data_IF_749490701749
#
_entry.id   IF_749490701749
#
_cell.length_a   1.000
_cell.length_b   1.000
_cell.length_c   1.000
_cell.angle_alpha   90.00
_cell.angle_beta   90.00
_cell.angle_gamma   90.00
#
_symmetry.space_group_name_H-M   'P 1'
#
loop_
_entity.id
_entity.type
_entity.pdbx_description
1 polymer ?
#
# COMPACT_ATOMS: atom_id res chain seq x y z
N UNK A 1 2.32 13.16 5.12
CA UNK A 1 3.69 12.48 4.69
C UNK A 1 4.92 13.12 4.81
N UNK A 2 5.66 13.02 5.78
CA UNK A 2 6.86 12.92 6.26
C UNK A 2 8.16 11.88 5.41
N UNK A 3 8.45 12.24 4.34
CA UNK A 3 9.33 11.73 3.64
C UNK A 3 10.31 13.01 2.87
N UNK A 4 11.63 12.14 2.41
CA UNK A 4 12.71 12.65 1.98
C UNK A 4 12.80 12.46 0.50
N UNK A 5 13.03 12.79 -0.60
CA UNK A 5 13.32 12.65 -1.81
C UNK A 5 14.92 12.72 -1.90
N UNK A 6 15.63 11.19 -2.30
CA UNK A 6 17.30 11.78 -2.52
C UNK A 6 17.28 12.07 -4.23
N UNK A 7 17.83 13.42 -4.32
CA UNK A 7 18.33 13.42 -5.29
C UNK A 7 20.05 13.25 -4.91
N UNK A 8 20.48 12.87 -4.04
CA UNK A 8 22.17 12.98 -3.45
C UNK A 8 22.94 11.43 -4.25
N UNK A 9 23.85 11.77 -5.34
CA UNK A 9 24.79 10.83 -6.29
C UNK A 9 24.77 10.14 -5.60
N UNK A 10 25.43 10.26 -4.04
CA UNK A 10 26.11 9.77 -3.14
C UNK A 10 24.89 8.64 -2.25
N UNK A 11 23.74 8.43 -2.41
CA UNK A 11 23.31 8.02 -2.16
C UNK A 11 22.15 7.50 -2.89
N UNK A 12 22.12 6.81 -3.84
CA UNK A 12 21.59 5.90 -4.63
C UNK A 12 21.23 4.53 -4.44
N UNK A 13 20.08 4.40 -4.78
CA UNK A 13 20.04 2.35 -4.31
C UNK A 13 20.34 1.89 -5.96
N UNK A 14 21.55 1.10 -6.25
CA UNK A 14 21.52 0.58 -7.44
C UNK A 14 21.89 1.77 -8.44
N UNK A 15 22.13 3.00 -8.20
CA UNK A 15 22.22 4.10 -9.54
C UNK A 15 21.45 4.77 -9.35
N UNK A 16 19.94 4.40 -9.06
CA UNK A 16 18.78 5.32 -9.38
C UNK A 16 18.40 5.83 -8.08
N UNK A 17 17.06 7.02 -8.17
CA UNK A 17 16.93 7.59 -7.17
C UNK A 17 15.44 7.17 -6.46
N UNK A 18 15.53 7.27 -5.35
CA UNK A 18 14.85 6.46 -4.61
C UNK A 18 13.86 7.44 -3.26
N UNK A 19 12.87 7.12 -3.12
CA UNK A 19 11.61 7.67 -2.02
C UNK A 19 11.96 7.04 -0.23
N UNK A 20 12.53 8.40 0.11
CA UNK A 20 12.84 7.64 1.73
C UNK A 20 11.63 8.41 3.00
N UNK A 21 10.95 7.26 3.38
CA UNK A 21 9.66 7.82 3.84
C UNK A 21 10.36 7.53 5.31
N UNK A 22 10.34 8.81 5.97
CA UNK A 22 10.51 8.84 7.75
C UNK A 22 9.05 7.92 7.99
N UNK A 23 9.51 6.89 8.99
CA UNK A 23 8.34 6.18 9.66
C UNK A 23 8.81 5.41 10.69
N UNK A 24 8.81 5.25 11.72
CA UNK A 24 8.49 4.34 13.40
C UNK A 24 7.37 3.38 13.80
N UNK A 25 6.21 3.49 12.58
CA UNK A 25 4.91 2.79 12.66
C UNK A 25 5.41 1.59 12.39
N UNK A 26 5.51 0.75 13.31
CA UNK A 26 5.92 -1.03 13.60
C UNK A 26 5.11 -1.76 12.84
N UNK A 27 3.42 -1.12 12.37
CA UNK A 27 2.75 -1.82 11.43
C UNK A 27 2.80 -1.76 10.17
N UNK A 28 3.44 -0.54 9.18
CA UNK A 28 3.87 -0.91 8.37
C UNK A 28 5.17 -1.17 7.88
N UNK A 29 6.30 -1.63 8.99
CA UNK A 29 7.42 -1.96 8.75
C UNK A 29 7.17 -3.61 8.64
N UNK A 30 6.56 -4.20 9.25
CA UNK A 30 5.58 -5.47 9.51
C UNK A 30 5.58 -5.57 8.23
N UNK A 31 4.54 -4.95 7.56
CA UNK A 31 4.29 -5.05 6.23
C UNK A 31 5.30 -5.02 5.24
N UNK A 32 6.09 -4.21 5.39
CA UNK A 32 7.20 -3.86 4.42
C UNK A 32 8.39 -5.28 4.21
N UNK A 33 8.41 -5.92 5.42
CA UNK A 33 9.10 -6.81 5.72
C UNK A 33 8.58 -7.92 5.01
N UNK A 34 7.01 -8.22 4.85
CA UNK A 34 6.37 -8.98 4.38
C UNK A 34 6.84 -8.98 2.60
N UNK A 35 6.59 -7.76 2.37
CA UNK A 35 7.07 -7.33 0.96
C UNK A 35 7.79 -7.62 0.31
N UNK A 36 9.24 -7.01 1.05
CA UNK A 36 10.80 -7.28 1.14
C UNK A 36 11.00 -8.80 0.69
N UNK A 37 9.99 -9.66 1.15
CA UNK A 37 10.20 -11.62 1.29
C UNK A 37 9.15 -11.98 -0.20
N UNK A 38 7.83 -11.44 0.02
CA UNK A 38 7.06 -11.90 -0.90
C UNK A 38 6.57 -10.68 -2.33
N UNK A 39 7.56 -9.92 -2.41
CA UNK A 39 7.76 -9.36 -3.48
C UNK A 39 6.16 -9.23 -4.50
N UNK A 40 5.38 -8.21 -4.84
CA UNK A 40 4.70 -8.23 -6.29
C UNK A 40 4.55 -7.14 -6.94
N UNK A 41 4.65 -7.18 -8.63
CA UNK A 41 4.71 -6.39 -9.57
C UNK A 41 3.77 -5.55 -9.59
N UNK A 42 3.48 -5.07 -9.16
CA UNK A 42 2.30 -3.70 -8.94
C UNK A 42 1.90 -3.49 -7.51
N UNK A 43 3.21 -3.70 -6.72
CA UNK A 43 3.31 -2.72 -5.69
C UNK A 43 4.87 -2.39 -5.50
N UNK A 44 5.03 -1.28 -4.58
CA UNK A 44 6.32 -0.13 -4.60
C UNK A 44 7.43 -1.63 -4.19
N UNK A 45 8.68 -1.37 -4.53
CA UNK A 45 9.48 -2.20 -4.46
C UNK A 45 10.14 -1.37 -3.18
N UNK A 46 10.08 -2.27 -2.39
CA UNK A 46 11.13 -2.01 -0.91
C UNK A 46 12.58 -1.95 -1.27
N UNK A 47 13.33 -1.11 -0.67
CA UNK A 47 14.71 -1.49 -1.23
C UNK A 47 15.46 -2.09 0.45
N UNK A 48 15.15 -0.99 1.26
CA UNK A 48 16.08 -1.40 2.64
C UNK A 48 14.63 -0.83 3.49
N UNK A 49 14.68 -1.52 5.01
CA UNK A 49 14.18 -1.04 6.16
C UNK A 49 15.22 -0.38 6.83
N UNK A 50 15.33 1.09 7.49
CA UNK A 50 16.31 0.99 8.94
C UNK A 50 15.79 1.44 9.76
N UNK A 51 16.46 1.74 11.28
CA UNK A 51 15.94 2.11 11.99
C UNK A 51 14.41 2.96 12.42
N UNK A 52 14.20 3.86 11.56
CA UNK A 52 13.07 4.96 11.81
C UNK A 52 12.94 5.87 10.02
N UNK A 53 13.45 4.78 8.69
CA UNK A 53 12.90 5.60 7.91
C UNK A 53 12.51 3.90 7.36
N UNK A 54 11.92 4.21 5.84
CA UNK A 54 11.97 3.23 5.05
C UNK A 54 11.92 3.43 3.24
N UNK A 55 13.32 2.98 2.51
CA UNK A 55 13.64 3.39 1.49
C UNK A 55 12.80 2.45 0.34
N UNK A 56 12.55 3.22 -0.25
CA UNK A 56 11.36 2.22 -1.49
C UNK A 56 11.58 2.99 -2.77
N UNK A 57 11.15 2.53 -4.02
CA UNK A 57 10.78 2.96 -5.53
C UNK A 57 10.02 4.19 -5.53
N UNK A 58 11.04 5.17 -5.69
CA UNK A 58 10.06 6.60 -6.10
C UNK A 58 9.64 6.18 -7.72
N UNK A 59 8.09 6.84 -7.54
CA UNK A 59 6.89 6.27 -8.32
C UNK A 59 6.35 7.69 -8.94
N UNK A 60 5.88 7.69 -10.03
CA UNK A 60 5.54 9.07 -10.63
C UNK A 60 3.64 8.73 -10.28
N UNK A 61 3.52 10.04 -9.22
CA UNK A 61 2.23 9.70 -8.95
C UNK A 61 1.16 10.71 -9.71
N UNK A 62 1.26 11.42 -10.28
CA UNK A 62 1.02 12.37 -11.69
C UNK A 62 -0.20 11.84 -12.59
N UNK A 63 -0.84 10.63 -12.27
CA UNK A 63 -2.14 9.74 -12.80
C UNK A 63 -3.46 10.44 -13.83
N UNK A 64 -3.45 10.36 -14.91
CA UNK A 64 -4.61 10.79 -15.42
C UNK A 64 -5.86 9.81 -15.40
N UNK A 65 -7.17 10.58 -15.18
CA UNK A 65 -8.39 9.37 -15.03
C UNK A 65 -8.60 9.20 -16.22
N UNK A 66 -8.09 8.82 -16.86
CA UNK A 66 -8.39 8.11 -18.24
C UNK A 66 -8.36 7.08 -18.14
N UNK A 67 -7.19 6.20 -17.65
CA UNK A 67 -7.05 5.21 -17.00
C UNK A 67 -7.57 4.43 -15.91
N UNK A 68 -8.85 4.77 -15.98
CA UNK A 68 -9.07 4.64 -14.13
C UNK A 68 -9.62 3.00 -14.40
N UNK A 69 -10.06 2.56 -15.41
CA UNK A 69 -10.67 1.03 -15.51
C UNK A 69 -9.56 0.00 -15.58
N UNK A 70 -8.34 0.59 -16.40
CA UNK A 70 -6.97 -0.03 -15.81
C UNK A 70 -6.71 -0.45 -14.66
N UNK A 71 -6.38 0.34 -14.19
CA UNK A 71 -6.31 0.89 -12.32
C UNK A 71 -6.91 -0.25 -11.73
N UNK A 72 -8.15 -0.02 -11.92
CA UNK A 72 -9.57 -0.69 -11.02
C UNK A 72 -8.95 -2.25 -11.16
N UNK A 73 -8.56 -2.81 -11.99
CA UNK A 73 -8.57 -4.19 -12.76
C UNK A 73 -7.32 -4.79 -11.83
N UNK A 74 -6.30 -3.93 -12.32
CA UNK A 74 -4.75 -4.03 -11.34
C UNK A 74 -5.10 -3.92 -10.12
N UNK A 75 -5.34 -3.18 -9.24
CA UNK A 75 -5.93 -3.18 -7.99
C UNK A 75 -6.73 -4.07 -7.48
N UNK A 76 -7.51 -4.38 -8.17
CA UNK A 76 -7.83 -5.57 -7.94
C UNK A 76 -7.50 -6.78 -7.79
N UNK A 77 -6.40 -7.47 -8.46
CA UNK A 77 -5.34 -8.38 -8.08
C UNK A 77 -4.52 -7.95 -7.09
N UNK A 78 -4.23 -6.86 -6.94
CA UNK A 78 -3.14 -6.35 -5.89
C UNK A 78 -3.88 -6.95 -4.48
N UNK A 79 -5.38 -6.04 -4.64
CA UNK A 79 -6.19 -6.57 -3.30
C UNK A 79 -6.28 -8.05 -2.81
N UNK A 80 -6.34 -8.66 -3.67
CA UNK A 80 -6.78 -10.01 -3.93
C UNK A 80 -5.10 -11.02 -2.95
N UNK A 81 -3.91 -10.16 -3.64
CA UNK A 81 -2.85 -10.97 -3.09
C UNK A 81 -2.69 -10.46 -1.96
N UNK A 82 -2.98 -9.00 -1.77
CA UNK A 82 -2.24 -8.64 0.08
C UNK A 82 -3.18 -9.25 0.46
N UNK A 83 -4.69 -9.80 0.71
CA UNK A 83 -5.45 -10.36 1.41
C UNK A 83 -5.31 -12.01 1.57
N UNK A 84 -4.68 -12.42 0.44
CA UNK A 84 -3.86 -13.99 0.73
C UNK A 84 -2.34 -14.25 1.10
N UNK A 85 -2.06 -12.57 1.59
CA UNK A 85 -0.60 -12.57 2.29
C UNK A 85 -1.11 -12.30 3.54
N UNK A 86 -2.20 -12.17 3.86
CA UNK A 86 -2.84 -12.03 5.48
C UNK A 86 -2.52 -9.98 5.66
N UNK A 87 -2.24 -9.44 4.64
CA UNK A 87 -2.67 -8.05 4.83
C UNK A 87 -3.87 -7.18 4.33
N UNK A 88 -4.05 -6.21 5.32
CA UNK A 88 -5.40 -5.82 4.96
C UNK A 88 -5.37 -4.11 4.50
N UNK A 89 -5.83 -3.99 3.39
CA UNK A 89 -5.07 -2.81 3.45
C UNK A 89 -5.57 -1.11 3.45
N UNK A 90 -7.22 -1.21 3.39
CA UNK A 90 -7.76 -0.55 3.59
C UNK A 90 -7.67 0.78 3.27
N UNK A 91 -6.72 1.45 2.89
CA UNK A 91 -6.93 2.71 2.69
C UNK A 91 -6.76 2.85 0.88
N UNK A 92 -7.47 2.42 0.20
CA UNK A 92 -7.65 2.55 -1.15
C UNK A 92 -7.78 3.68 -1.62
N UNK A 93 -6.78 4.61 -2.16
CA UNK A 93 -7.52 6.04 -2.86
C UNK A 93 -5.73 5.84 -4.05
N UNK A 94 -6.74 6.98 -5.15
CA UNK A 94 -5.93 7.24 -5.91
C UNK A 94 -4.33 7.93 -5.66
N UNK A 95 -4.44 8.67 -4.93
CA UNK A 95 -2.99 9.10 -3.86
C UNK A 95 -1.97 7.89 -3.67
N UNK A 96 -2.45 7.01 -3.34
CA UNK A 96 -1.05 5.64 -2.69
C UNK A 96 -0.92 4.96 -3.99
N UNK A 97 -1.53 4.96 -5.12
CA UNK A 97 -0.98 4.56 -6.32
C UNK A 97 -0.28 5.07 -7.23
N UNK A 98 1.01 4.72 -8.03
CA UNK A 98 1.88 5.33 -8.75
C UNK A 98 2.36 4.87 -9.98
N UNK A 99 3.13 5.07 -10.67
CA UNK A 99 3.78 4.71 -11.96
C UNK A 99 5.40 4.46 -11.62
N UNK A 100 5.76 3.39 -11.90
CA UNK A 100 6.78 3.16 -11.39
C UNK A 100 7.71 2.78 -12.80
N UNK A 101 8.64 1.77 -12.56
CA UNK A 101 9.37 1.81 -14.21
C UNK A 101 8.34 1.11 -15.39
N UNK A 102 8.49 1.49 -17.12
CA UNK A 102 7.98 0.82 -17.83
C UNK A 102 6.37 1.12 -17.80
N UNK A 103 5.63 2.40 -17.22
CA UNK A 103 4.66 2.28 -17.19
C UNK A 103 3.34 1.48 -16.25
N UNK A 104 4.54 0.69 -14.70
CA UNK A 104 3.67 0.00 -14.38
C UNK A 104 3.15 0.71 -13.43
N UNK A 105 1.83 0.12 -13.29
CA UNK A 105 0.85 0.81 -11.86
C UNK A 105 1.29 -0.39 -10.41
N UNK A 106 1.63 0.56 -9.74
CA UNK A 106 2.38 0.34 -8.17
C UNK A 106 0.99 0.77 -7.11
N UNK A 107 0.78 0.09 -5.81
CA UNK A 107 0.01 0.46 -5.29
C UNK A 107 1.56 0.99 -4.10
N UNK A 108 1.46 1.99 -3.35
CA UNK A 108 2.31 2.39 -2.06
C UNK A 108 1.67 2.70 -0.88
N UNK A 109 2.35 3.03 0.41
CA UNK A 109 1.86 3.62 1.55
C UNK A 109 1.12 2.75 2.14
N UNK A 110 1.67 1.90 3.20
CA UNK A 110 0.77 0.97 3.59
C UNK A 110 0.21 1.42 5.52
N UNK A 111 0.47 2.41 5.81
CA UNK A 111 0.41 3.01 7.26
C UNK A 111 -1.07 3.00 7.50
N UNK A 112 -1.96 2.54 6.47
CA UNK A 112 -3.37 2.76 6.91
C UNK A 112 -3.72 1.07 7.14
N UNK A 113 -3.14 0.23 6.68
CA UNK A 113 -3.03 -1.25 6.69
C UNK A 113 -3.00 -1.83 8.04
N UNK A 114 -3.08 -3.34 8.00
CA UNK A 114 -3.39 -3.74 9.49
C UNK A 114 -2.79 -5.08 8.72
N UNK A 115 -2.86 -5.98 9.92
CA UNK A 115 -2.04 -8.15 9.77
C UNK A 115 -3.44 -8.57 10.21
N UNK A 116 -3.86 -9.78 9.61
CA UNK A 116 -4.39 -10.59 9.79
C UNK A 116 -3.44 -12.03 10.01
N UNK A 117 -4.39 -12.98 11.00
CA UNK A 117 -3.77 -14.52 11.43
C UNK A 117 -4.80 -15.17 9.92
N UNK A 118 -3.76 -15.97 8.61
CA UNK A 118 -4.79 -16.40 7.60
C UNK A 118 -5.52 -17.58 7.99
N UNK A 119 -4.90 -18.16 8.62
CA UNK A 119 -5.87 -19.14 9.11
C UNK A 119 -7.48 -19.06 10.30
N UNK A 120 -7.06 -18.23 11.28
CA UNK A 120 -8.40 -17.79 12.05
C UNK A 120 -9.04 -16.97 11.29
N UNK A 121 -8.52 -15.95 10.64
CA UNK A 121 -9.20 -14.36 9.64
C UNK A 121 -9.02 -13.19 11.13
N UNK A 122 -8.72 -13.39 12.11
CA UNK A 122 -8.60 -12.70 13.46
C UNK A 122 -7.13 -11.48 12.88
N UNK A 123 -7.54 -10.15 13.58
CA UNK A 123 -6.05 -9.21 13.75
C UNK A 123 -5.09 -9.59 14.70
N UNK A 124 -4.12 -10.04 13.67
CA UNK A 124 -2.65 -9.80 14.48
C UNK A 124 -2.26 -8.54 14.91
N UNK A 125 -2.41 -7.91 14.22
CA UNK A 125 -2.38 -6.05 13.89
C UNK A 125 -3.68 -5.26 13.39
N UNK A 126 -4.35 -4.56 13.95
CA UNK A 126 -5.31 -3.99 13.53
C UNK A 126 -4.99 -2.66 13.23
N UNK A 127 -5.81 -2.45 11.61
CA UNK A 127 -5.48 -1.54 11.08
C UNK A 127 -5.87 0.32 11.59
N UNK A 128 -5.00 1.10 11.22
CA UNK A 128 -5.81 2.84 11.87
C UNK A 128 -7.73 2.79 11.83
N UNK A 129 -8.27 3.24 12.98
CA UNK A 129 -9.62 3.56 12.34
C UNK A 129 -9.95 4.88 11.98
N UNK A 130 -9.48 4.97 10.48
CA UNK A 130 -9.31 5.68 9.97
C UNK A 130 -10.68 5.80 8.90
N UNK A 131 -10.86 7.09 7.83
CA UNK A 131 -11.78 7.55 7.20
C UNK A 131 -12.57 5.87 6.67
N UNK A 132 -11.96 5.45 5.74
CA UNK A 132 -12.50 4.27 4.86
C UNK A 132 -12.83 3.13 5.75
N UNK A 133 -12.13 2.65 6.98
CA UNK A 133 -12.14 1.92 7.91
C UNK A 133 -13.47 1.87 8.71
N UNK A 134 -13.80 3.46 8.87
CA UNK A 134 -15.06 3.76 9.72
C UNK A 134 -16.03 3.38 8.99
N UNK A 135 -16.07 4.23 7.48
CA UNK A 135 -17.30 3.84 6.40
C UNK A 135 -17.75 2.22 6.32
N UNK A 136 -16.46 1.43 6.33
CA UNK A 136 -16.94 -0.02 6.19
C UNK A 136 -17.57 -0.01 7.42
N UNK A 137 -17.31 -0.30 8.39
CA UNK A 137 -18.10 -0.65 9.60
C UNK A 137 -19.47 -0.13 9.45
N UNK A 138 -19.69 1.45 9.08
CA UNK A 138 -21.45 1.82 9.07
C UNK A 138 -22.13 1.48 8.21
N UNK A 139 -21.83 0.94 6.98
CA UNK A 139 -21.54 -0.22 6.04
C UNK A 139 -22.17 -1.40 6.22
N UNK A 140 -21.75 -2.00 7.58
CA UNK A 140 -22.03 -3.19 8.31
C UNK A 140 -20.76 -4.31 8.13
N UNK A 141 -19.80 -4.19 8.08
CA UNK A 141 -19.12 -5.00 7.42
C UNK A 141 -18.22 -4.90 9.39
N UNK A 142 -17.89 -6.72 8.62
CA UNK A 142 -17.43 -7.01 10.45
C UNK A 142 -15.98 -7.94 10.68
N UNK A 143 -15.51 -8.35 9.08
CA UNK A 143 -14.14 -8.97 9.28
C UNK A 143 -13.38 -8.24 8.03
N UNK A 144 -12.05 -8.58 8.90
CA UNK A 144 -11.07 -7.79 8.15
C UNK A 144 -10.94 -7.81 6.66
N UNK A 145 -11.14 -8.46 6.18
CA UNK A 145 -11.41 -9.00 4.59
C UNK A 145 -12.62 -8.03 3.79
N UNK A 146 -13.80 -8.28 4.38
CA UNK A 146 -14.79 -7.23 4.39
C UNK A 146 -15.20 -5.71 4.55
N UNK A 147 -14.29 -6.00 5.33
CA UNK A 147 -14.13 -4.10 5.26
C UNK A 147 -13.16 -3.43 4.12
N UNK A 148 -12.11 -3.83 3.95
CA UNK A 148 -11.21 -4.44 2.67
C UNK A 148 -12.01 -4.13 1.57
N UNK A 149 -12.50 -4.87 1.74
CA UNK A 149 -13.54 -4.70 0.55
C UNK A 149 -14.48 -3.61 -0.34
N UNK A 150 -14.92 -2.93 0.73
CA UNK A 150 -16.15 -1.92 0.83
C UNK A 150 -15.44 -1.01 0.50
N UNK A 151 -14.06 -0.80 1.52
CA UNK A 151 -13.29 0.07 1.06
C UNK A 151 -12.76 0.73 -0.17
N UNK A 152 -12.48 -0.80 -0.85
CA UNK A 152 -12.01 -0.64 -2.23
C UNK A 152 -13.41 0.00 -2.74
N UNK A 153 -14.48 -0.78 -2.98
CA UNK A 153 -15.60 -0.38 -3.53
C UNK A 153 -16.13 0.75 -3.16
N UNK A 154 -15.65 2.21 -2.06
CA UNK A 154 -15.88 2.87 -2.21
C UNK A 154 -15.29 3.75 -3.18
N UNK A 155 -14.01 3.25 -2.66
CA UNK A 155 -13.09 4.28 -3.89
C UNK A 155 -13.46 4.05 -5.55
N UNK A 156 -13.01 3.17 -5.71
CA UNK A 156 -13.47 2.35 -7.02
C UNK A 156 -15.02 2.56 -7.71
N UNK A 157 -15.88 2.97 -6.85
CA UNK A 157 -16.75 3.83 -7.61
C UNK A 157 -17.54 5.42 -7.42
N UNK A 158 -16.31 6.21 -6.87
CA UNK A 158 -16.45 7.72 -7.04
C UNK A 158 -15.56 7.96 -8.18
N UNK A 159 -14.59 7.49 -8.78
CA UNK A 159 -14.12 7.74 -10.08
C UNK A 159 -14.67 7.03 -10.89
#
# INVERSE_FOLDING_TARGET
MDGEFTIDTEILHEGKDFFRKMTKHMGEREICELLMKYPHNNIVKIYHIGDDYIDMELLNTDMSRENMSSVKNVMMEVKTYLQNLGIIYIDWKLDNIGIGENQQIRLFDFDGSGLIDIETKEWIRRAPLYWSYREAIKNGMKTPSDIDNCAFDLEFRRI
#
